data_IF_785584554181
#
_entry.id   IF_785584554181
#
_cell.length_a   1.000
_cell.length_b   1.000
_cell.length_c   1.000
_cell.angle_alpha   90.00
_cell.angle_beta   90.00
_cell.angle_gamma   90.00
#
_symmetry.space_group_name_H-M   'P 1'
#
loop_
_entity.id
_entity.type
_entity.pdbx_description
1 polymer ?
#
# COMPACT_ATOMS: atom_id res chain seq x y z
N UNK A 1 14.47 1.55 22.37
CA UNK A 1 13.13 1.58 22.36
C UNK A 1 12.56 0.24 22.78
N UNK A 2 11.50 -0.24 23.83
CA UNK A 2 10.72 -1.38 24.32
C UNK A 2 10.31 -2.46 22.87
N UNK A 3 10.51 -3.43 22.93
CA UNK A 3 9.68 -4.08 21.78
C UNK A 3 8.43 -4.19 21.98
N UNK A 4 7.87 -3.63 22.78
CA UNK A 4 6.31 -3.49 22.94
C UNK A 4 6.25 -2.55 21.89
N UNK A 5 6.69 -1.32 22.18
CA UNK A 5 6.44 0.10 21.48
C UNK A 5 6.52 0.00 19.88
N UNK A 6 7.71 -0.48 19.41
CA UNK A 6 7.50 -1.41 18.26
C UNK A 6 6.55 -1.94 17.41
N UNK A 7 5.73 -3.13 18.34
CA UNK A 7 5.12 -3.42 17.65
C UNK A 7 4.04 -2.98 17.57
N UNK A 8 3.28 -2.11 18.64
CA UNK A 8 2.04 -1.23 18.80
C UNK A 8 2.40 -0.20 17.31
N UNK A 9 3.24 0.42 17.60
CA UNK A 9 3.56 1.22 16.18
C UNK A 9 3.63 0.23 14.66
N UNK A 10 4.02 -0.41 14.93
CA UNK A 10 4.00 -1.55 13.53
C UNK A 10 2.41 -1.97 12.79
N UNK A 11 1.92 -2.11 13.64
CA UNK A 11 -0.05 -2.55 13.66
C UNK A 11 -0.89 -0.94 13.56
N UNK A 12 -0.18 0.34 14.18
CA UNK A 12 -0.56 0.96 13.52
C UNK A 12 -0.31 1.67 12.19
N UNK A 13 0.73 1.30 11.94
CA UNK A 13 1.18 1.94 10.76
C UNK A 13 0.81 1.02 9.08
N UNK A 14 0.10 -0.03 9.89
CA UNK A 14 -0.19 -1.36 9.07
C UNK A 14 -1.47 -0.83 9.03
N UNK A 15 -2.53 -0.57 9.61
CA UNK A 15 -3.99 -0.16 10.23
C UNK A 15 -4.80 0.91 9.32
N UNK A 16 -3.42 2.24 8.97
CA UNK A 16 -3.32 3.47 8.20
C UNK A 16 -3.06 3.14 6.85
N UNK A 17 -1.98 2.71 6.59
CA UNK A 17 -1.63 1.68 5.01
C UNK A 17 -2.75 1.11 4.22
N UNK A 18 -3.48 0.12 5.27
CA UNK A 18 -4.94 -0.39 4.71
C UNK A 18 -5.83 0.97 4.40
N UNK A 19 -5.94 1.84 5.62
CA UNK A 19 -7.21 2.72 5.09
C UNK A 19 -6.57 3.44 3.28
N UNK A 20 -5.25 4.06 3.56
CA UNK A 20 -4.83 4.70 2.60
C UNK A 20 -4.87 3.72 1.26
N UNK A 21 -4.68 2.66 1.70
CA UNK A 21 -4.47 1.44 0.21
C UNK A 21 -5.82 1.52 -0.57
N UNK A 22 -7.16 1.91 0.63
CA UNK A 22 -8.48 1.67 -0.22
C UNK A 22 -8.54 3.17 -0.85
N UNK A 23 -8.34 3.70 -0.75
CA UNK A 23 -8.38 5.49 -0.99
C UNK A 23 -7.49 5.64 -2.29
N UNK A 24 -6.14 4.69 -2.14
CA UNK A 24 -5.05 4.97 -3.47
C UNK A 24 -5.71 4.39 -4.69
N UNK A 25 -6.58 2.95 -4.37
CA UNK A 25 -7.50 2.08 -5.58
C UNK A 25 -8.74 2.55 -5.80
N UNK A 26 -9.58 3.93 -5.08
CA UNK A 26 -10.71 4.77 -5.65
C UNK A 26 -10.22 5.42 -6.31
N UNK A 27 -9.01 6.39 -6.00
CA UNK A 27 -8.50 6.81 -6.94
C UNK A 27 -7.72 6.36 -8.52
N UNK A 28 -7.17 5.34 -8.26
CA UNK A 28 -6.92 4.39 -9.40
C UNK A 28 -7.94 4.37 -10.18
N UNK A 29 -9.12 3.97 -9.98
CA UNK A 29 -9.96 3.39 -10.43
C UNK A 29 -10.93 4.66 -11.18
N UNK A 30 -11.37 5.41 -10.43
CA UNK A 30 -11.66 7.09 -10.92
C UNK A 30 -10.69 7.37 -12.15
N UNK A 31 -9.29 7.26 -12.48
CA UNK A 31 -8.28 7.80 -13.05
C UNK A 31 -7.53 8.45 -12.87
N UNK A 32 -7.97 9.28 -11.59
CA UNK A 32 -6.65 10.23 -10.64
C UNK A 32 -5.67 9.87 -10.25
N UNK A 33 -4.74 9.34 -11.57
CA UNK A 33 -3.46 8.78 -11.11
C UNK A 33 -2.55 9.45 -10.51
N UNK A 34 -2.42 10.79 -9.93
CA UNK A 34 -1.97 11.78 -9.34
C UNK A 34 -1.98 11.22 -8.24
N UNK A 35 -3.41 11.56 -7.52
CA UNK A 35 -3.75 11.26 -6.16
C UNK A 35 -3.09 10.09 -5.61
N UNK A 36 -3.54 8.96 -6.56
CA UNK A 36 -2.98 7.47 -6.39
C UNK A 36 -1.79 7.18 -6.17
N UNK A 37 -0.64 7.98 -7.13
CA UNK A 37 0.84 8.00 -6.95
C UNK A 37 1.06 8.81 -5.42
N UNK A 38 0.52 9.86 -4.77
CA UNK A 38 1.01 10.33 -3.34
C UNK A 38 0.60 9.24 -2.45
N UNK A 39 -0.77 8.76 -2.92
CA UNK A 39 -1.01 7.79 -1.71
C UNK A 39 -0.64 6.24 -1.78
N UNK A 40 -0.14 5.50 -2.90
CA UNK A 40 0.96 4.63 -3.40
C UNK A 40 2.21 4.80 -2.16
N UNK A 41 3.29 5.96 -2.84
CA UNK A 41 4.37 6.15 -2.10
C UNK A 41 4.61 6.62 -0.81
N UNK A 42 3.07 6.80 -0.10
CA UNK A 42 3.07 6.68 1.31
C UNK A 42 2.66 5.57 1.75
N UNK A 43 1.95 5.15 1.36
CA UNK A 43 1.64 3.59 1.97
C UNK A 43 3.05 2.83 1.77
N UNK A 44 4.10 2.85 0.31
CA UNK A 44 4.80 2.38 0.83
C UNK A 44 6.16 2.50 2.01
N UNK A 45 5.96 3.61 2.29
CA UNK A 45 6.70 4.29 3.50
C UNK A 45 6.30 3.96 4.65
N UNK A 46 4.66 3.66 4.98
CA UNK A 46 4.10 2.79 5.94
C UNK A 46 4.53 1.15 6.20
N UNK A 47 4.62 0.67 5.10
CA UNK A 47 4.94 -0.98 4.92
C UNK A 47 6.29 -1.09 5.36
N UNK A 48 7.06 -0.25 4.80
CA UNK A 48 8.84 -0.39 4.93
C UNK A 48 8.83 -0.17 6.55
N UNK A 49 8.20 0.76 7.19
CA UNK A 49 7.85 1.23 8.64
C UNK A 49 7.41 -0.08 9.41
N UNK A 50 6.89 -1.00 8.78
CA UNK A 50 6.27 -1.83 9.67
C UNK A 50 6.92 -3.00 10.40
N UNK A 51 8.28 -3.16 9.68
CA UNK A 51 9.42 -4.01 9.96
C UNK A 51 9.02 -5.65 9.63
N UNK A 52 7.68 -5.92 9.12
CA UNK A 52 7.42 -7.19 8.96
C UNK A 52 8.20 -8.04 7.84
N UNK A 53 8.19 -8.80 7.26
CA UNK A 53 8.95 -9.17 6.04
C UNK A 53 8.28 -8.99 4.81
N UNK A 54 7.13 -9.87 4.98
CA UNK A 54 6.00 -9.31 3.81
C UNK A 54 5.85 -7.98 3.72
N UNK A 55 6.12 -7.38 4.20
CA UNK A 55 5.05 -5.50 3.79
C UNK A 55 6.69 -5.34 2.96
N UNK A 56 7.93 -5.48 3.35
CA UNK A 56 9.04 -5.06 2.35
C UNK A 56 8.63 -5.20 0.97
N UNK A 57 8.17 -6.33 0.60
CA UNK A 57 7.67 -6.65 -1.23
C UNK A 57 6.56 -5.98 -1.38
N UNK A 58 5.53 -5.76 -0.37
CA UNK A 58 4.25 -4.60 -0.45
C UNK A 58 5.30 -3.54 -1.10
N UNK A 59 5.99 -2.95 -0.14
CA UNK A 59 6.51 -1.84 -0.15
C UNK A 59 7.09 -1.41 -1.60
N UNK A 60 7.83 -2.41 -2.21
CA UNK A 60 8.30 -2.14 -3.45
C UNK A 60 7.09 -1.98 -4.54
N UNK A 61 5.91 -2.94 -4.44
CA UNK A 61 5.00 -2.74 -5.51
C UNK A 61 4.33 -1.75 -5.18
N UNK A 62 4.18 -0.87 -4.23
CA UNK A 62 3.28 0.06 -4.16
C UNK A 62 4.11 1.65 -3.92
N UNK A 63 5.30 1.00 -4.24
CA UNK A 63 6.32 1.99 -5.24
C UNK A 63 6.13 2.55 -6.31
N UNK A 64 6.60 0.76 -7.14
CA UNK A 64 5.93 0.71 -8.48
C UNK A 64 4.95 1.55 -8.85
N UNK A 65 3.70 0.29 -8.27
CA UNK A 65 2.66 1.42 -8.80
C UNK A 65 2.21 2.85 -8.79
N UNK A 66 2.61 3.36 -7.71
CA UNK A 66 3.47 4.95 -7.47
C UNK A 66 3.64 5.50 -8.90
N UNK A 67 5.01 4.82 -9.46
CA UNK A 67 5.77 5.43 -10.12
C UNK A 67 5.37 5.19 -11.56
N UNK A 68 4.23 3.87 -11.60
CA UNK A 68 3.94 4.00 -13.12
C UNK A 68 2.06 4.75 -13.13
N UNK A 69 1.45 5.14 -11.87
CA UNK A 69 0.93 6.43 -11.79
C UNK A 69 1.46 7.75 -12.65
N UNK A 70 2.33 7.63 -11.73
CA UNK A 70 3.47 9.40 -12.31
C UNK A 70 3.16 9.20 -13.76
N UNK A 71 3.76 8.17 -14.46
CA UNK A 71 4.25 7.76 -15.88
C UNK A 71 2.93 8.16 -16.92
N UNK A 72 1.36 8.01 -16.06
CA UNK A 72 0.63 7.88 -16.68
C UNK A 72 -0.10 6.74 -17.36
N UNK A 73 1.10 5.50 -16.78
CA UNK A 73 0.57 4.03 -17.14
C UNK A 73 -0.40 3.61 -16.10
N UNK A 74 -1.79 3.78 -16.32
CA UNK A 74 -2.91 3.77 -15.35
C UNK A 74 -3.05 1.84 -14.99
N UNK A 75 -3.30 1.17 -16.28
CA UNK A 75 -3.44 -0.35 -16.44
C UNK A 75 -2.58 -1.05 -15.29
N UNK A 76 -1.13 -0.42 -16.09
CA UNK A 76 0.25 -1.28 -15.08
C UNK A 76 0.66 -1.00 -13.68
N UNK A 77 -0.04 0.59 -13.31
CA UNK A 77 -0.22 0.41 -11.75
C UNK A 77 -1.36 0.07 -11.37
N UNK A 78 -2.60 -0.36 -12.04
CA UNK A 78 -3.96 -1.14 -11.60
C UNK A 78 -3.22 -2.71 -11.49
N UNK A 79 -2.40 -3.25 -12.44
CA UNK A 79 -1.92 -4.09 -12.68
C UNK A 79 -0.83 -4.71 -11.07
N UNK A 80 -0.14 -3.84 -11.01
CA UNK A 80 0.65 -3.90 -9.84
C UNK A 80 0.05 -3.69 -8.43
N UNK A 81 -0.82 -3.08 -8.09
CA UNK A 81 -2.20 -2.90 -7.38
C UNK A 81 -2.37 -3.82 -6.94
N UNK A 82 -2.82 -4.74 -8.06
CA UNK A 82 -3.68 -6.19 -7.91
C UNK A 82 -2.49 -6.91 -7.13
N UNK A 83 -1.57 -6.90 -7.23
CA UNK A 83 -0.34 -7.74 -7.09
C UNK A 83 -0.08 -8.00 -5.82
N UNK A 84 -0.12 -6.45 -5.22
CA UNK A 84 0.63 -5.77 -3.98
C UNK A 84 -0.60 -6.29 -3.13
N UNK A 85 -2.01 -6.08 -3.13
CA UNK A 85 -2.93 -6.71 -2.69
C UNK A 85 -3.03 -8.57 -1.91
N UNK A 86 -2.54 -8.97 -3.18
CA UNK A 86 -2.55 -10.58 -3.44
C UNK A 86 -1.81 -10.48 -2.01
N UNK A 87 -0.51 -10.30 -2.22
CA UNK A 87 0.73 -10.24 -1.37
C UNK A 87 0.59 -9.76 0.15
N UNK A 88 -0.70 -9.14 0.73
CA UNK A 88 -0.45 -8.35 1.61
C UNK A 88 -1.68 -9.41 2.57
N UNK A 89 -1.38 -9.83 3.40
CA UNK A 89 -2.52 -10.90 4.06
C UNK A 89 -3.62 -9.88 4.42
N UNK A 90 -3.09 -9.20 5.37
CA UNK A 90 -4.47 -7.82 5.61
C UNK A 90 -5.07 -7.09 4.88
N UNK A 91 -4.60 -7.65 3.26
CA UNK A 91 -5.40 -6.38 3.00
C UNK A 91 -6.96 -7.57 2.35
N UNK A 92 -6.75 -9.22 1.88
CA UNK A 92 -7.95 -9.23 2.10
C UNK A 92 -8.98 -9.87 3.41
N UNK A 93 -8.56 -9.45 4.17
CA UNK A 93 -9.41 -9.50 5.37
C UNK A 93 -10.28 -8.29 6.24
N UNK A 94 -10.24 -7.17 4.73
CA UNK A 94 -11.55 -5.95 4.71
C UNK A 94 -12.13 -6.25 3.91
N UNK A 95 -12.49 -7.35 2.89
CA UNK A 95 -13.93 -8.13 2.24
C UNK A 95 -13.58 -9.39 2.83
N UNK A 96 -13.72 -9.44 4.14
CA UNK A 96 -14.06 -10.76 4.49
C UNK A 96 -15.46 -10.08 5.21
N UNK A 97 -17.01 -10.61 5.01
CA UNK A 97 -18.26 -10.68 5.99
C UNK A 97 -18.02 -11.99 6.33
#
# INVERSE_FOLDING_TARGET
MSRATEQLLGSYYCRLALLLCQHAREHLYSGNCEEASKLCKLISTLCLKNGYPQCLEESKLCLQASKHCKAGKLEEAKSVCEIARKLCPKSFNIYGG
#
